data_IF_196110627837
#
_entry.id   IF_196110627837
#
_cell.length_a   1.000
_cell.length_b   1.000
_cell.length_c   1.000
_cell.angle_alpha   90.00
_cell.angle_beta   90.00
_cell.angle_gamma   90.00
#
_symmetry.space_group_name_H-M   'P 1'
#
loop_
_entity.id
_entity.type
_entity.pdbx_description
1 polymer ?
#
# COMPACT_ATOMS: atom_id res chain seq x y z
N UNK A 1 2.95 22.26 -1.54
CA UNK A 1 3.43 21.02 -0.62
C UNK A 1 2.16 20.30 0.03
N UNK A 2 1.40 19.18 -0.63
CA UNK A 2 0.55 17.94 0.06
C UNK A 2 0.94 17.12 0.36
N UNK A 3 0.13 16.44 1.73
CA UNK A 3 0.42 15.01 2.07
C UNK A 3 -0.69 14.33 1.57
N UNK A 4 -0.30 13.52 0.80
CA UNK A 4 -0.64 12.53 0.52
C UNK A 4 -0.87 10.98 1.42
N UNK A 5 -1.88 10.39 0.84
CA UNK A 5 -1.63 9.08 1.93
C UNK A 5 -2.20 8.10 0.99
N UNK A 6 -1.56 7.11 0.68
CA UNK A 6 -1.18 6.08 -0.15
C UNK A 6 -1.11 4.73 0.07
N UNK A 7 -1.67 3.60 -0.12
CA UNK A 7 -1.78 2.69 0.20
C UNK A 7 -1.29 0.92 -0.95
N UNK A 8 -1.00 0.04 -0.53
CA UNK A 8 -0.55 -0.82 -1.63
C UNK A 8 -1.67 -1.64 -1.49
N UNK A 9 -1.98 -2.07 -2.75
CA UNK A 9 -2.79 -3.03 -3.49
C UNK A 9 -2.91 -4.44 -2.66
N UNK A 10 -3.58 -5.10 -2.18
CA UNK A 10 -3.38 -6.44 -2.06
C UNK A 10 -2.99 -6.61 -0.54
N UNK A 11 -2.40 -6.01 0.17
CA UNK A 11 -1.25 -5.81 1.49
C UNK A 11 -2.67 -4.89 2.83
N UNK A 12 -3.31 -5.69 3.33
CA UNK A 12 -3.61 -5.02 4.45
C UNK A 12 -2.89 -4.17 5.92
N UNK A 13 -3.91 -2.91 6.27
CA UNK A 13 -2.82 -2.18 6.82
C UNK A 13 -1.29 -1.34 6.20
N UNK A 14 -1.64 -1.40 5.15
CA UNK A 14 -0.19 -1.18 4.08
C UNK A 14 -0.48 0.57 3.85
N UNK A 15 -1.48 1.34 4.32
CA UNK A 15 -1.31 3.06 4.29
C UNK A 15 -0.11 3.44 4.85
N UNK A 16 0.16 4.40 4.18
CA UNK A 16 1.61 5.34 4.88
C UNK A 16 1.08 7.04 3.77
N UNK A 17 2.52 7.98 4.29
CA UNK A 17 1.82 8.89 4.06
C UNK A 17 3.36 9.27 2.65
N UNK A 18 3.21 10.24 1.66
CA UNK A 18 4.14 10.92 1.23
C UNK A 18 4.25 12.63 0.84
N UNK A 19 5.29 13.26 0.88
CA UNK A 19 5.01 14.59 0.86
C UNK A 19 5.40 14.97 -0.47
N UNK A 20 4.48 15.77 -1.24
CA UNK A 20 5.09 16.17 -2.62
C UNK A 20 4.60 17.35 -2.49
N UNK A 21 4.80 18.26 -3.56
CA UNK A 21 4.53 19.76 -3.98
C UNK A 21 2.95 19.17 -5.01
N UNK A 22 1.94 19.70 -5.16
CA UNK A 22 0.72 20.09 -6.21
C UNK A 22 0.94 20.07 -7.50
N UNK A 23 2.69 21.32 -8.07
CA UNK A 23 2.77 21.71 -8.94
C UNK A 23 3.86 20.30 -9.43
N UNK A 24 4.29 19.21 -8.53
CA UNK A 24 4.98 18.10 -8.99
C UNK A 24 4.23 16.86 -9.85
N UNK A 25 5.28 16.09 -10.92
CA UNK A 25 4.31 15.81 -11.35
C UNK A 25 3.67 13.60 -11.21
N UNK A 26 3.32 12.78 -11.79
CA UNK A 26 2.73 11.99 -11.73
C UNK A 26 4.11 10.96 -11.39
N UNK A 27 5.34 11.31 -12.02
CA UNK A 27 6.20 10.84 -11.63
C UNK A 27 7.38 11.22 -10.36
N UNK A 28 7.21 12.53 -10.22
CA UNK A 28 7.77 12.94 -8.85
C UNK A 28 7.23 11.95 -7.94
N UNK A 29 5.65 11.65 -7.87
CA UNK A 29 4.90 10.78 -7.10
C UNK A 29 5.69 9.70 -6.70
N UNK A 30 5.31 8.56 -8.21
CA UNK A 30 6.20 7.46 -8.40
C UNK A 30 7.70 7.39 -7.17
N UNK A 31 8.70 8.61 -7.68
CA UNK A 31 9.80 8.33 -7.01
C UNK A 31 9.96 8.51 -5.51
N UNK A 32 9.09 9.42 -4.84
CA UNK A 32 8.61 9.78 -3.65
C UNK A 32 8.15 8.57 -3.23
N UNK A 33 6.85 7.46 -3.62
CA UNK A 33 6.23 6.40 -3.16
C UNK A 33 7.58 5.57 -2.98
N UNK A 34 8.49 5.53 -4.33
CA UNK A 34 9.48 4.42 -4.03
C UNK A 34 10.86 4.92 -3.15
N UNK A 35 11.12 5.94 -2.93
CA UNK A 35 11.73 6.47 -1.67
C UNK A 35 11.45 6.24 -0.15
N UNK A 36 10.27 6.40 -0.19
CA UNK A 36 9.36 6.48 1.54
C UNK A 36 9.44 4.64 1.73
N UNK A 37 9.18 3.75 0.57
CA UNK A 37 9.04 2.53 0.74
C UNK A 37 10.45 1.64 0.70
N UNK A 38 11.35 2.30 0.02
CA UNK A 38 12.76 1.46 0.07
C UNK A 38 12.92 0.90 -1.08
N UNK A 39 11.87 1.17 -2.03
CA UNK A 39 12.12 -0.18 -3.25
C UNK A 39 13.12 -0.11 -3.94
N UNK A 40 13.42 -1.42 -4.40
CA UNK A 40 14.98 -1.42 -5.35
C UNK A 40 14.94 -1.79 -6.06
N UNK A 41 13.69 -1.57 -6.87
CA UNK A 41 13.01 -1.81 -8.65
C UNK A 41 12.75 0.07 -9.11
N UNK A 42 12.84 0.40 -10.65
CA UNK A 42 12.98 0.97 -11.32
C UNK A 42 11.14 2.15 -10.64
N UNK A 43 10.93 2.98 -10.31
CA UNK A 43 9.77 3.82 -9.96
C UNK A 43 8.63 3.81 -10.86
N UNK A 44 9.50 3.64 -12.26
CA UNK A 44 7.94 3.46 -13.20
C UNK A 44 7.41 2.07 -13.12
N UNK A 45 7.43 1.35 -12.77
CA UNK A 45 7.34 0.16 -12.97
C UNK A 45 5.90 0.17 -11.88
N UNK A 46 6.15 0.92 -10.55
CA UNK A 46 4.70 1.54 -9.94
C UNK A 46 3.59 1.57 -11.33
N UNK A 47 2.46 1.31 -11.02
CA UNK A 47 1.23 1.72 -11.10
C UNK A 47 0.44 2.34 -10.34
N UNK A 48 0.26 3.72 -10.45
CA UNK A 48 -1.00 4.17 -9.54
C UNK A 48 -2.20 4.47 -9.97
N UNK A 49 -3.50 4.41 -9.11
CA UNK A 49 -4.52 4.45 -9.21
C UNK A 49 -5.44 5.77 -7.81
N UNK A 50 -6.06 6.38 -8.38
CA UNK A 50 -6.77 7.60 -7.81
C UNK A 50 -7.87 6.58 -6.84
N UNK A 51 -7.62 6.63 -5.77
CA UNK A 51 -8.25 6.16 -4.69
C UNK A 51 -10.02 6.69 -4.34
N UNK A 52 -10.25 6.96 -4.88
CA UNK A 52 -12.05 7.24 -5.24
C UNK A 52 -12.64 6.44 -5.55
N UNK A 53 -13.78 6.19 -5.35
CA UNK A 53 -14.39 5.26 -5.66
C UNK A 53 -15.54 5.95 -6.84
N UNK A 54 -16.28 4.77 -7.95
CA UNK A 54 -16.87 5.70 -8.96
C UNK A 54 -16.37 5.77 -9.75
N UNK A 55 -15.34 5.42 -10.49
CA UNK A 55 -13.99 6.32 -11.30
C UNK A 55 -14.05 8.11 -11.27
N UNK A 56 -13.39 8.19 -10.41
CA UNK A 56 -13.27 9.65 -9.66
C UNK A 56 -14.05 10.25 -9.07
N UNK A 57 -15.14 9.59 -8.79
CA UNK A 57 -16.52 10.55 -8.86
C UNK A 57 -17.36 10.58 -7.10
N UNK A 58 -16.93 9.70 -6.39
CA UNK A 58 -17.18 9.08 -5.07
C UNK A 58 -16.28 9.52 -4.41
N UNK A 59 -16.42 9.23 -2.78
CA UNK A 59 -15.58 9.40 -1.62
C UNK A 59 -14.30 8.21 -2.21
N UNK A 60 -13.60 9.46 -1.33
CA UNK A 60 -11.74 8.25 -1.37
C UNK A 60 -12.14 7.00 -0.20
N UNK A 61 -11.56 6.08 -0.74
CA UNK A 61 -11.42 4.90 0.52
C UNK A 61 -11.07 5.25 1.84
N UNK A 62 -10.83 4.52 2.67
CA UNK A 62 -10.56 5.27 3.87
C UNK A 62 -9.77 3.94 4.54
N UNK A 63 -8.70 4.31 5.42
CA UNK A 63 -8.21 3.11 6.05
C UNK A 63 -8.90 1.93 6.63
N UNK A 64 -10.11 2.25 6.75
CA UNK A 64 -11.01 0.96 7.32
C UNK A 64 -11.07 0.39 5.93
N UNK A 65 -11.09 0.65 4.72
CA UNK A 65 -11.70 -0.03 3.28
C UNK A 65 -10.17 -1.04 3.05
N UNK A 66 -9.18 0.23 3.52
CA UNK A 66 -7.43 -0.51 3.26
C UNK A 66 -6.99 -1.83 4.20
N UNK A 67 -7.50 -1.74 5.59
CA UNK A 67 -7.28 -2.79 6.35
C UNK A 67 -8.36 -4.22 6.36
N UNK A 68 -9.11 -4.14 5.73
CA UNK A 68 -10.27 -4.96 4.57
C UNK A 68 -10.02 -5.70 3.85
N UNK A 69 -8.70 -5.05 3.28
CA UNK A 69 -7.81 -5.46 2.41
C UNK A 69 -8.48 -5.45 0.46
N UNK A 70 -8.34 -4.19 0.07
CA UNK A 70 -8.51 -3.98 -1.50
C UNK A 70 -7.67 -4.74 -2.09
N UNK A 71 -8.99 -5.79 -3.31
CA UNK A 71 -8.47 -6.93 -3.61
C UNK A 71 -7.66 -6.38 -5.21
N UNK A 72 -8.16 -5.27 -6.14
CA UNK A 72 -8.23 -5.08 -6.83
C UNK A 72 -8.10 -3.33 -7.38
N UNK A 73 -8.13 -2.97 -8.74
CA UNK A 73 -8.18 -1.24 -8.91
C UNK A 73 -9.43 -1.26 -9.52
N UNK A 74 -10.81 -2.04 -9.66
CA UNK A 74 -11.15 -1.93 -10.27
C UNK A 74 -12.62 -0.78 -9.97
N UNK A 75 -12.80 -0.13 -11.27
CA UNK A 75 -13.16 0.94 -11.33
C UNK A 75 -12.71 2.70 -10.57
N UNK A 76 -11.19 2.12 -10.41
CA UNK A 76 -10.31 3.13 -10.15
C UNK A 76 -10.11 4.18 -10.92
N UNK A 77 -9.22 5.14 -11.35
CA UNK A 77 -9.33 6.05 -12.18
C UNK A 77 -7.55 5.79 -12.29
N UNK A 78 -6.46 5.11 -13.20
CA UNK A 78 -5.23 5.01 -13.71
C UNK A 78 -4.77 6.33 -13.71
N UNK A 79 -3.34 6.71 -12.78
CA UNK A 79 -2.77 8.04 -13.01
C UNK A 79 -1.41 7.07 -13.67
N UNK A 80 -1.79 6.92 -15.24
CA UNK A 80 -0.67 6.70 -16.32
C UNK A 80 0.09 7.48 -17.09
N UNK A 81 0.16 9.29 -16.94
CA UNK A 81 0.39 10.37 -17.13
C UNK A 81 1.23 11.26 -17.01
N UNK A 82 2.49 10.09 -16.90
CA UNK A 82 3.72 10.53 -16.22
C UNK A 82 3.99 12.00 -15.94
N UNK A 83 3.82 12.98 -16.55
CA UNK A 83 3.99 14.04 -16.74
C UNK A 83 2.64 15.03 -16.01
N UNK A 84 1.65 14.36 -15.93
CA UNK A 84 0.62 15.51 -15.36
C UNK A 84 1.06 15.33 -13.99
N UNK A 85 0.84 17.30 -13.71
CA UNK A 85 0.67 17.77 -12.68
C UNK A 85 -0.25 17.00 -11.39
N UNK A 86 -0.06 17.05 -10.40
CA UNK A 86 -0.73 16.36 -9.09
C UNK A 86 -2.53 16.92 -9.09
N UNK A 87 -2.01 18.78 -9.31
CA UNK A 87 -3.52 19.53 -9.38
C UNK A 87 -4.12 19.26 -10.39
N UNK A 88 -4.01 18.79 -11.08
CA UNK A 88 -4.36 18.46 -12.66
C UNK A 88 -5.19 16.84 -12.54
N UNK A 89 -5.21 16.02 -11.81
CA UNK A 89 -5.42 14.99 -11.55
C UNK A 89 -5.70 14.40 -10.19
N UNK A 90 -6.26 15.16 -9.55
CA UNK A 90 -7.20 15.77 -8.29
C UNK A 90 -6.61 15.47 -6.55
N UNK A 91 -5.47 15.43 -7.23
CA UNK A 91 -4.68 15.36 -6.22
C UNK A 91 -4.09 16.86 -5.63
N UNK A 92 -4.54 18.04 -6.04
CA UNK A 92 -4.59 19.25 -5.15
C UNK A 92 -4.54 19.52 -3.63
N UNK A 93 -3.76 20.48 -3.45
CA UNK A 93 -4.24 20.70 -1.52
C UNK A 93 -5.60 21.02 -1.42
N UNK A 94 -6.82 21.19 -2.51
CA UNK A 94 -7.93 21.24 -2.37
C UNK A 94 -9.24 20.13 -2.32
N UNK A 95 -8.33 19.28 -3.27
CA UNK A 95 -8.98 18.05 -3.32
C UNK A 95 -8.73 16.78 -2.16
N UNK A 96 -7.80 16.87 -1.48
CA UNK A 96 -7.40 16.12 -0.65
C UNK A 96 -7.49 16.50 0.72
N UNK A 97 -8.05 18.03 1.05
CA UNK A 97 -8.38 18.70 2.06
C UNK A 97 -9.69 17.31 2.60
N UNK A 98 -9.12 16.92 4.18
CA UNK A 98 -9.66 16.35 4.85
C UNK A 98 -9.89 16.90 6.02
N UNK A 99 -11.32 17.05 6.80
CA UNK A 99 -11.61 17.85 8.50
C UNK A 99 -11.44 16.09 9.03
N UNK A 100 -10.43 16.03 9.60
CA UNK A 100 -10.74 14.65 10.39
C UNK A 100 -11.28 15.21 12.15
N UNK A 101 -12.47 15.01 12.35
CA UNK A 101 -12.58 14.38 13.76
C UNK A 101 -12.26 13.29 14.50
N UNK A 102 -12.70 13.38 15.70
CA UNK A 102 -12.26 12.22 16.63
C UNK A 102 -12.98 11.13 16.44
N UNK A 103 -13.98 10.97 16.06
CA UNK A 103 -14.83 10.23 15.15
C UNK A 103 -14.86 9.09 14.25
N UNK A 104 -13.57 9.78 13.15
CA UNK A 104 -13.07 9.44 11.87
C UNK A 104 -11.87 8.51 12.48
N UNK A 105 -10.93 9.63 13.54
CA UNK A 105 -9.97 8.28 13.58
C UNK A 105 -10.32 7.46 14.40
N UNK A 106 -10.94 7.18 15.64
CA UNK A 106 -11.61 6.11 15.58
C UNK A 106 -12.28 4.85 15.03
N UNK A 107 -12.89 5.33 13.95
CA UNK A 107 -13.81 4.57 13.03
C UNK A 107 -12.86 4.35 11.86
N UNK A 108 -11.40 4.67 11.61
CA UNK A 108 -10.34 4.65 10.40
C UNK A 108 -11.38 5.05 9.28
N UNK A 109 -11.51 6.19 9.50
CA UNK A 109 -12.10 6.69 8.00
C UNK A 109 -11.60 7.90 7.58
N UNK A 110 -10.03 7.71 7.90
CA UNK A 110 -9.48 9.39 7.14
C UNK A 110 -8.90 8.52 5.69
N UNK A 111 -9.16 9.41 4.58
CA UNK A 111 -8.76 9.05 3.15
C UNK A 111 -7.59 8.54 2.75
N UNK A 112 -7.27 7.55 2.09
CA UNK A 112 -6.34 7.12 1.38
C UNK A 112 -6.56 7.95 -0.11
N UNK A 113 -5.90 8.46 -0.72
CA UNK A 113 -5.99 9.02 -1.86
C UNK A 113 -4.92 8.72 -3.44
N UNK A 114 -3.83 7.51 -3.12
CA UNK A 114 -3.57 6.80 -4.09
C UNK A 114 -3.67 5.13 -3.72
N UNK A 115 -3.72 4.41 -4.58
CA UNK A 115 -3.46 2.80 -4.66
C UNK A 115 -2.07 3.02 -5.25
N UNK A 116 -1.36 2.17 -4.52
CA UNK A 116 -0.02 1.37 -5.30
C UNK A 116 -0.27 0.20 -5.69
N UNK A 117 -0.29 -0.19 -6.86
CA UNK A 117 0.40 -1.36 -7.19
C UNK A 117 2.01 -1.74 -7.72
N UNK A 118 2.20 -2.99 -7.16
CA UNK A 118 3.85 -2.78 -6.62
C UNK A 118 3.88 -4.26 -7.63
N UNK A 119 4.99 -4.14 -8.45
CA UNK A 119 5.28 -5.17 -9.59
C UNK A 119 5.46 -6.52 -8.60
N UNK A 120 5.05 -7.62 -8.86
CA UNK A 120 5.11 -9.19 -8.33
C UNK A 120 6.95 -9.43 -7.76
N UNK A 121 6.84 -10.26 -7.00
CA UNK A 121 8.62 -10.11 -6.33
C UNK A 121 9.07 -9.08 -6.18
N UNK A 122 7.92 -7.62 -5.42
CA UNK A 122 8.92 -6.86 -5.05
C UNK A 122 8.56 -6.54 -3.85
N UNK A 123 7.79 -6.68 -2.95
CA UNK A 123 6.86 -6.75 -1.57
C UNK A 123 8.04 -7.76 -0.77
N UNK A 124 8.54 -7.90 0.15
CA UNK A 124 8.66 -8.90 1.08
C UNK A 124 7.24 -10.10 1.22
N UNK A 125 7.08 -10.87 0.83
CA UNK A 125 5.87 -11.36 0.36
C UNK A 125 5.17 -12.28 1.82
N UNK A 126 4.15 -11.72 2.41
CA UNK A 126 3.52 -12.58 2.70
C UNK A 126 3.94 -14.52 3.04
N UNK A 127 4.14 -14.67 1.66
CA UNK A 127 4.59 -16.10 1.50
C UNK A 127 5.45 -16.25 2.09
N UNK A 128 7.18 -15.07 2.38
CA UNK A 128 7.96 -15.48 3.26
C UNK A 128 8.48 -15.69 4.05
N UNK A 129 6.89 -15.00 5.35
CA UNK A 129 7.00 -15.39 6.10
C UNK A 129 6.07 -16.60 6.95
N UNK A 130 5.36 -16.91 5.50
CA UNK A 130 4.83 -18.39 5.88
C UNK A 130 5.69 -19.62 5.71
N UNK A 131 6.97 -19.17 4.16
CA UNK A 131 7.75 -20.34 4.63
C UNK A 131 8.88 -20.08 5.24
N UNK A 132 9.06 -19.48 6.23
CA UNK A 132 9.91 -19.05 7.04
C UNK A 132 9.39 -20.31 8.32
N UNK A 133 7.65 -19.89 8.82
CA UNK A 133 7.19 -20.34 9.67
C UNK A 133 6.64 -22.34 9.44
N UNK A 134 6.94 -22.38 7.71
CA UNK A 134 7.07 -23.83 7.75
C UNK A 134 8.27 -24.73 8.19
N UNK A 135 9.09 -23.61 7.47
CA UNK A 135 10.68 -24.28 7.89
C UNK A 135 10.98 -24.48 9.42
N UNK A 136 10.59 -23.71 10.48
CA UNK A 136 10.46 -24.21 11.70
C UNK A 136 9.92 -24.42 12.33
N UNK A 137 8.58 -25.11 11.90
CA UNK A 137 7.97 -26.39 12.34
C UNK A 137 8.36 -27.57 11.79
N UNK A 138 8.89 -28.09 10.69
CA UNK A 138 9.68 -29.03 10.12
C UNK A 138 10.86 -29.18 11.03
N UNK A 139 11.71 -28.62 11.73
CA UNK A 139 12.53 -28.51 12.35
C UNK A 139 12.51 -28.84 13.80
N UNK A 140 11.46 -28.18 14.08
CA UNK A 140 10.66 -28.92 15.91
C UNK A 140 9.94 -29.82 15.54
N UNK A 141 9.44 -30.28 14.38
CA UNK A 141 9.00 -31.97 14.65
C UNK A 141 10.62 -32.73 14.39
N UNK A 142 11.49 -32.83 13.58
CA UNK A 142 12.63 -33.03 13.83
C UNK A 142 13.34 -33.34 14.76
N UNK A 143 13.07 -32.31 15.87
CA UNK A 143 14.14 -31.98 16.62
C UNK A 143 13.16 -32.72 18.08
N UNK A 144 12.24 -33.25 17.78
CA UNK A 144 11.17 -33.73 18.31
C UNK A 144 11.53 -35.05 18.29
N UNK A 145 11.28 -36.08 16.99
CA UNK A 145 11.75 -36.97 17.02
C UNK A 145 13.17 -37.30 17.80
N UNK A 146 14.18 -36.80 17.27
CA UNK A 146 15.66 -37.27 17.29
C UNK A 146 15.51 -36.95 19.43
N UNK A 147 15.40 -36.10 19.94
CA UNK A 147 14.86 -36.19 21.46
C UNK A 147 14.37 -37.52 22.07
N UNK A 148 12.93 -38.03 21.26
CA UNK A 148 12.47 -39.36 21.76
C UNK A 148 12.94 -40.51 21.24
N UNK A 149 13.94 -40.64 20.37
CA UNK A 149 14.72 -41.81 19.54
C UNK A 149 16.41 -41.66 20.80
N UNK A 150 16.82 -40.93 21.57
CA UNK A 150 17.60 -40.83 22.03
C UNK A 150 17.27 -41.07 23.79
N UNK A 151 16.06 -41.14 24.01
CA UNK A 151 15.58 -41.25 25.93
C UNK A 151 14.90 -42.96 25.27
N UNK A 152 14.48 -43.59 24.58
CA UNK A 152 14.16 -45.07 24.95
C UNK A 152 15.49 -46.11 24.80
N UNK A 153 16.69 -45.65 24.87
CA UNK A 153 17.97 -46.31 25.09
C UNK A 153 18.87 -46.26 26.21
#
# INVERSE_FOLDING_TARGET
MVKLFCAIVGVAGSAFSVRVDESDSVDDLKKAIKEEKMYLFPADKLQLFLAKKDEGRGAWLTEADVNNGVKDTDGLTPLDVAGAPLNLVDLSAEDVRFRVTKEDIMAKKTPVHVLVVVPEGAVGSASETSKMDQVVQEVHEMYAQTVLTKRKR
#
